data_IF_151074742326
#
_entry.id   IF_151074742326
#
_cell.length_a   1.000
_cell.length_b   1.000
_cell.length_c   1.000
_cell.angle_alpha   90.00
_cell.angle_beta   90.00
_cell.angle_gamma   90.00
#
_symmetry.space_group_name_H-M   'P 1'
#
loop_
_entity.id
_entity.type
_entity.pdbx_description
1 polymer ?
#
# COMPACT_ATOMS: atom_id res chain seq x y z
N UNK A 1 -33.02 5.63 2.99
CA UNK A 1 -32.47 4.94 2.17
C UNK A 1 -31.27 6.00 1.97
N UNK A 2 -30.12 5.65 2.81
CA UNK A 2 -29.29 7.06 2.33
C UNK A 2 -28.16 6.30 1.03
N UNK A 3 -27.77 7.56 -0.06
CA UNK A 3 -27.62 7.65 -0.87
C UNK A 3 -26.34 8.29 -0.77
N UNK A 4 -25.16 7.45 -1.32
CA UNK A 4 -23.69 7.93 -1.19
C UNK A 4 -23.42 7.95 -2.45
N UNK A 5 -22.40 9.20 -2.45
CA UNK A 5 -21.84 9.70 -4.02
C UNK A 5 -20.73 10.25 -3.36
N UNK A 6 -19.91 10.32 -2.61
CA UNK A 6 -18.84 10.68 -2.25
C UNK A 6 -18.00 9.91 -2.51
N UNK A 7 -17.84 9.13 -3.12
CA UNK A 7 -16.81 7.93 -3.13
C UNK A 7 -15.44 8.09 -3.55
N UNK A 8 -15.35 9.04 -4.41
CA UNK A 8 -13.86 10.10 -4.18
C UNK A 8 -13.32 10.25 -2.90
N UNK A 9 -14.04 11.02 -1.92
CA UNK A 9 -13.19 11.27 -0.69
C UNK A 9 -12.77 9.69 0.23
N UNK A 10 -13.82 9.02 0.14
CA UNK A 10 -13.65 7.68 0.72
C UNK A 10 -14.65 6.37 0.07
N UNK A 11 -14.82 5.16 0.14
CA UNK A 11 -15.61 4.28 0.03
C UNK A 11 -15.40 3.40 1.20
N UNK A 12 -16.62 2.47 0.80
CA UNK A 12 -16.76 1.59 2.06
C UNK A 12 -15.61 -0.03 1.33
N UNK A 13 -15.27 -0.41 2.51
CA UNK A 13 -14.45 -1.44 2.52
C UNK A 13 -15.85 -2.88 2.09
N UNK A 14 -14.80 -3.37 0.79
CA UNK A 14 -15.34 -4.82 0.31
C UNK A 14 -15.80 -5.48 1.92
N UNK A 15 -16.70 -6.66 2.22
CA UNK A 15 -16.96 -7.57 3.35
C UNK A 15 -15.16 -8.25 3.44
N UNK A 16 -15.31 -9.20 2.32
CA UNK A 16 -13.90 -9.43 2.42
C UNK A 16 -12.78 -8.82 3.42
N UNK A 17 -12.58 -7.61 2.87
CA UNK A 17 -11.51 -7.02 3.33
C UNK A 17 -11.73 -6.06 4.53
N UNK A 18 -12.54 -6.45 5.29
CA UNK A 18 -13.13 -5.87 6.41
C UNK A 18 -12.82 -7.73 7.21
N UNK A 19 -13.29 -8.32 7.01
CA UNK A 19 -12.63 -9.62 8.05
C UNK A 19 -11.44 -10.19 7.61
N UNK A 20 -10.57 -9.78 6.45
CA UNK A 20 -9.25 -9.86 6.74
C UNK A 20 -8.45 -9.00 7.44
N UNK A 21 -8.82 -7.70 7.79
CA UNK A 21 -8.37 -6.79 8.82
C UNK A 21 -8.60 -7.45 10.21
N UNK A 22 -10.02 -8.01 9.98
CA UNK A 22 -10.55 -8.39 11.90
C UNK A 22 -9.20 -9.85 12.05
N UNK A 23 -8.85 -10.65 11.03
CA UNK A 23 -7.88 -11.94 10.79
C UNK A 23 -6.74 -10.93 11.28
N UNK A 24 -6.29 -10.00 10.47
CA UNK A 24 -5.21 -9.27 10.86
C UNK A 24 -4.99 -8.87 11.99
N UNK A 25 -5.85 -8.42 12.93
CA UNK A 25 -6.16 -7.74 14.31
C UNK A 25 -6.13 -9.02 15.37
N UNK A 26 -6.91 -10.10 15.36
CA UNK A 26 -6.59 -10.75 16.17
C UNK A 26 -6.25 -12.01 16.27
N UNK A 27 -5.77 -12.53 14.92
CA UNK A 27 -5.20 -14.31 14.71
C UNK A 27 -3.99 -14.00 14.37
N UNK A 28 -3.21 -13.13 13.31
CA UNK A 28 -2.13 -12.99 12.66
C UNK A 28 -1.92 -11.53 12.97
N UNK A 29 -1.83 -11.14 14.18
CA UNK A 29 -0.88 -9.85 14.38
C UNK A 29 1.00 -9.66 15.12
N UNK A 30 1.13 -10.96 14.98
CA UNK A 30 2.20 -11.30 15.05
C UNK A 30 3.58 -10.18 14.25
N UNK A 31 4.44 -10.12 14.86
CA UNK A 31 5.37 -8.66 13.79
C UNK A 31 5.94 -9.74 12.90
N UNK A 32 6.36 -9.36 11.46
CA UNK A 32 6.72 -10.25 10.46
C UNK A 32 8.49 -10.24 10.57
N UNK A 33 9.14 -9.51 11.15
CA UNK A 33 10.44 -9.26 11.07
C UNK A 33 10.62 -9.73 12.18
N UNK A 34 9.85 -10.70 13.18
CA UNK A 34 10.77 -11.51 14.29
C UNK A 34 11.10 -13.06 14.27
N UNK A 35 11.59 -14.10 14.68
CA UNK A 35 12.63 -15.24 13.91
C UNK A 35 11.77 -16.29 14.48
N UNK A 36 10.14 -15.98 15.37
CA UNK A 36 9.32 -17.48 16.14
C UNK A 36 8.71 -17.71 14.98
N UNK A 37 7.87 -19.03 15.23
CA UNK A 37 7.09 -19.69 13.66
C UNK A 37 6.04 -18.59 13.54
N UNK A 38 4.98 -18.30 14.42
CA UNK A 38 4.00 -17.42 14.36
C UNK A 38 3.88 -16.47 13.84
N UNK A 39 5.48 -15.34 13.85
CA UNK A 39 5.49 -14.19 13.11
C UNK A 39 6.13 -14.80 11.27
N UNK A 40 6.68 -15.94 11.12
CA UNK A 40 7.43 -16.34 10.25
C UNK A 40 5.88 -16.36 9.02
N UNK A 41 4.78 -17.06 9.33
CA UNK A 41 3.67 -16.88 8.73
C UNK A 41 3.49 -16.00 8.35
N UNK A 42 3.18 -15.17 9.80
CA UNK A 42 2.53 -13.47 8.78
C UNK A 42 3.74 -13.06 7.84
N UNK A 43 4.73 -13.09 7.43
CA UNK A 43 6.29 -12.58 6.79
C UNK A 43 5.47 -13.17 5.50
N UNK A 44 5.83 -14.87 5.45
CA UNK A 44 5.03 -15.23 4.23
C UNK A 44 3.53 -15.34 3.43
N UNK A 45 2.46 -15.04 4.50
CA UNK A 45 1.84 -14.27 3.86
C UNK A 45 2.01 -13.04 3.37
N UNK A 46 2.71 -11.92 3.93
CA UNK A 46 3.14 -10.84 3.42
C UNK A 46 3.44 -11.17 1.98
N UNK A 47 4.76 -12.00 1.65
CA UNK A 47 5.27 -12.02 0.51
C UNK A 47 4.15 -13.08 -0.12
N UNK A 48 3.37 -13.66 -0.03
CA UNK A 48 2.42 -14.31 -0.72
C UNK A 48 1.01 -12.97 -1.21
N UNK A 49 0.96 -12.14 -0.49
CA UNK A 49 -0.12 -10.95 -1.16
C UNK A 49 1.23 -9.78 -1.81
N UNK A 50 2.31 -9.66 -1.63
CA UNK A 50 3.20 -8.99 -2.34
C UNK A 50 3.34 -9.67 -4.17
N UNK A 51 3.26 -10.73 -4.05
CA UNK A 51 3.60 -12.29 -5.31
C UNK A 51 2.20 -11.60 -6.43
N UNK A 52 1.00 -11.39 -5.67
CA UNK A 52 -0.16 -11.48 -5.71
C UNK A 52 -0.24 -10.32 -6.86
N UNK A 53 -0.02 -9.02 -5.88
CA UNK A 53 -0.59 -7.92 -6.48
C UNK A 53 0.75 -7.68 -7.67
N UNK A 54 1.88 -8.17 -7.21
CA UNK A 54 3.09 -7.95 -8.65
C UNK A 54 2.53 -8.64 -10.01
N UNK A 55 2.01 -9.72 -9.77
CA UNK A 55 1.35 -10.55 -10.59
C UNK A 55 -0.01 -9.74 -11.80
N UNK A 56 -0.51 -9.10 -10.70
CA UNK A 56 -1.97 -8.46 -11.41
C UNK A 56 -1.64 -7.58 -11.91
N UNK A 57 -0.36 -6.47 -11.55
CA UNK A 57 0.04 -5.11 -11.70
C UNK A 57 1.07 -5.65 -13.08
N UNK A 58 1.85 -7.27 -13.01
CA UNK A 58 2.59 -7.80 -14.07
C UNK A 58 4.31 -6.73 -13.97
N UNK A 59 4.71 -6.34 -12.93
CA UNK A 59 5.87 -6.10 -12.49
C UNK A 59 6.55 -7.21 -11.56
N UNK A 60 7.41 -7.06 -11.08
CA UNK A 60 8.14 -7.87 -10.04
C UNK A 60 8.01 -7.34 -8.83
N UNK A 61 8.08 -8.44 -7.86
CA UNK A 61 7.74 -8.83 -5.75
C UNK A 61 8.49 -7.48 -5.68
N UNK A 62 9.52 -6.90 -5.85
CA UNK A 62 10.34 -5.98 -5.30
C UNK A 62 9.93 -5.00 -5.70
N UNK A 63 9.52 -4.88 -6.82
CA UNK A 63 8.80 -3.39 -7.04
C UNK A 63 7.65 -2.73 -6.51
N UNK A 64 6.93 -3.85 -5.77
CA UNK A 64 5.75 -3.39 -5.16
C UNK A 64 5.73 -3.65 -3.39
N UNK A 65 6.00 -1.92 -3.06
CA UNK A 65 6.27 -1.22 -1.68
C UNK A 65 4.75 -0.91 -1.39
N UNK A 66 4.45 -1.55 0.07
CA UNK A 66 3.68 -1.40 0.87
C UNK A 66 3.83 -0.12 1.98
N UNK A 67 2.85 1.01 1.57
CA UNK A 67 2.84 2.17 2.99
C UNK A 67 2.07 2.24 3.78
N UNK A 68 2.28 3.64 4.52
CA UNK A 68 1.18 3.82 5.69
C UNK A 68 -0.05 4.24 4.92
N UNK A 69 -0.18 4.63 3.87
CA UNK A 69 -1.15 5.51 3.05
C UNK A 69 -0.89 6.30 2.03
N UNK A 70 -1.51 7.31 1.10
CA UNK A 70 -1.37 8.05 0.08
C UNK A 70 -0.48 8.94 0.11
N UNK A 71 -0.31 9.54 1.08
CA UNK A 71 0.90 10.57 1.61
C UNK A 71 2.03 10.48 1.34
N UNK A 72 2.52 8.76 2.03
CA UNK A 72 3.93 8.02 2.06
C UNK A 72 4.11 7.81 0.57
N UNK A 73 3.12 6.88 -0.19
CA UNK A 73 3.16 6.56 -1.58
C UNK A 73 3.45 7.72 -2.16
N UNK A 74 2.60 8.61 -2.17
CA UNK A 74 2.87 9.66 -3.26
C UNK A 74 4.35 10.81 -2.80
N UNK A 75 4.88 10.61 -1.77
CA UNK A 75 5.91 11.38 -1.57
C UNK A 75 7.62 10.43 -1.92
N UNK A 76 6.98 9.01 -1.72
CA UNK A 76 8.26 7.97 -2.54
C UNK A 76 8.20 8.16 -4.29
N UNK A 77 7.28 8.21 -4.82
CA UNK A 77 7.02 7.95 -5.73
C UNK A 77 7.81 9.33 -6.67
N UNK A 78 7.52 10.49 -5.75
CA UNK A 78 7.82 12.06 -6.45
C UNK A 78 9.28 11.80 -6.48
N UNK A 79 9.98 11.30 -5.03
CA UNK A 79 11.37 11.42 -4.33
C UNK A 79 11.98 10.18 -5.32
N UNK A 80 11.40 9.31 -5.78
CA UNK A 80 11.78 8.40 -6.61
C UNK A 80 12.11 8.80 -7.49
N UNK A 81 11.39 8.89 -8.50
CA UNK A 81 11.62 9.66 -10.08
C UNK A 81 12.56 10.98 -10.49
N UNK A 82 12.54 11.43 -9.07
CA UNK A 82 13.39 12.84 -9.26
C UNK A 82 14.75 11.81 -9.48
N UNK A 83 15.63 12.27 -10.47
CA UNK A 83 17.02 11.60 -9.87
C UNK A 83 18.17 12.38 -9.06
N UNK A 84 19.03 11.50 -7.81
CA UNK A 84 19.31 12.63 -7.37
C UNK A 84 20.76 13.38 -7.81
N UNK A 85 21.16 12.87 -9.29
CA UNK A 85 22.22 13.63 -10.08
C UNK A 85 22.04 14.88 -10.89
N UNK A 86 20.55 14.83 -10.92
CA UNK A 86 20.19 16.14 -11.94
C UNK A 86 20.14 17.00 -11.40
N UNK A 87 21.02 18.06 -11.63
CA UNK A 87 20.93 19.59 -10.78
C UNK A 87 19.57 20.37 -11.55
N UNK A 88 18.72 19.96 -12.15
CA UNK A 88 17.99 20.82 -12.93
C UNK A 88 16.66 19.57 -13.03
N UNK A 89 16.07 18.94 -12.01
CA UNK A 89 14.60 18.45 -12.32
C UNK A 89 13.78 20.06 -11.95
N UNK A 90 12.43 19.66 -13.25
CA UNK A 90 11.65 19.94 -12.71
C UNK A 90 10.50 19.29 -12.47
N UNK A 91 9.93 20.17 -11.23
CA UNK A 91 8.25 19.43 -11.07
C UNK A 91 7.22 19.87 -11.52
N UNK A 92 6.59 19.83 -12.16
CA UNK A 92 4.93 20.52 -12.44
C UNK A 92 3.88 20.13 -11.35
N UNK A 93 3.61 20.82 -10.95
CA UNK A 93 1.98 20.91 -10.06
C UNK A 93 1.29 21.58 -10.68
N UNK A 94 -0.19 21.30 -10.10
CA UNK A 94 -1.35 22.15 -10.09
C UNK A 94 -2.08 22.46 -8.57
N UNK A 95 -2.58 23.54 -8.39
CA UNK A 95 -3.33 23.83 -7.72
C UNK A 95 -4.61 23.22 -7.14
N UNK A 96 -5.13 22.12 -7.77
CA UNK A 96 -6.10 21.42 -7.57
C UNK A 96 -5.80 19.59 -7.16
N UNK A 97 -4.68 19.52 -7.23
CA UNK A 97 -3.65 18.84 -6.53
C UNK A 97 -4.20 18.29 -4.41
N UNK A 98 -4.53 16.95 -4.33
CA UNK A 98 -4.77 17.14 -2.72
C UNK A 98 -3.35 17.46 -2.38
N UNK A 99 -3.91 17.68 -0.93
CA UNK A 99 -2.80 18.58 0.44
C UNK A 99 -1.79 17.64 0.11
#
# INVERSE_FOLDING_TARGET
MEIYFDNSATTQPFECAKQAVLSCMTEVYYNPSALYAPAVKVSNLLSEVRADFAKELRVREEEIIFTSGGTESNVDAIMGAVPQRMMHAHVITDQSEHS
#
